data_IF_689629062088
#
_entry.id   IF_689629062088
#
_cell.length_a   1.000
_cell.length_b   1.000
_cell.length_c   1.000
_cell.angle_alpha   90.00
_cell.angle_beta   90.00
_cell.angle_gamma   90.00
#
_symmetry.space_group_name_H-M   'P 1'
#
loop_
_entity.id
_entity.type
_entity.pdbx_description
1 polymer ?
#
# COMPACT_ATOMS: atom_id res chain seq x y z
N UNK A 1 -11.52 20.07 5.48
CA UNK A 1 -10.88 19.68 4.13
C UNK A 1 -9.64 19.15 4.62
N UNK A 2 -9.19 17.95 5.03
CA UNK A 2 -7.82 17.96 6.10
C UNK A 2 -7.10 17.03 4.36
N UNK A 3 -5.91 17.88 4.17
CA UNK A 3 -4.69 17.65 3.48
C UNK A 3 -4.32 16.64 3.99
N UNK A 4 -4.74 15.37 3.33
CA UNK A 4 -3.80 14.24 3.04
C UNK A 4 -2.32 15.01 2.30
N UNK A 5 -1.17 14.46 3.43
CA UNK A 5 0.25 15.20 2.56
C UNK A 5 0.31 14.44 1.58
N UNK A 6 0.13 15.52 0.68
CA UNK A 6 1.04 15.06 -1.09
C UNK A 6 1.80 14.58 -0.78
N UNK A 7 2.34 13.50 -0.59
CA UNK A 7 3.73 12.44 -0.31
C UNK A 7 4.49 12.76 -1.72
N UNK A 8 5.22 13.89 -1.72
CA UNK A 8 6.46 14.56 -3.09
C UNK A 8 7.05 13.28 -3.76
N UNK A 9 6.23 12.15 -3.60
CA UNK A 9 6.48 11.04 -4.33
C UNK A 9 5.37 11.26 -5.91
N UNK A 10 6.03 11.39 -6.93
CA UNK A 10 5.20 11.39 -8.34
C UNK A 10 4.39 9.97 -8.48
N UNK A 11 3.43 9.73 -7.79
CA UNK A 11 2.56 8.67 -7.90
C UNK A 11 1.73 8.86 -9.18
N UNK A 12 2.26 7.65 -10.08
CA UNK A 12 1.96 7.51 -10.94
C UNK A 12 0.49 6.71 -11.16
N UNK A 13 0.62 6.08 -9.70
CA UNK A 13 -1.10 5.49 -9.60
C UNK A 13 -1.67 5.42 -7.74
N UNK A 14 -2.22 5.40 -6.82
CA UNK A 14 -2.28 4.97 -5.57
C UNK A 14 -4.12 5.09 -5.34
N UNK A 15 -4.23 3.49 -4.54
CA UNK A 15 -5.63 3.54 -4.01
C UNK A 15 -5.01 2.61 -2.12
N UNK A 16 -5.75 3.85 -1.93
CA UNK A 16 -5.92 3.38 -0.06
C UNK A 16 -7.33 2.21 -0.18
N UNK A 17 -6.40 1.39 0.23
CA UNK A 17 -7.45 -0.52 0.66
C UNK A 17 -8.18 -0.31 1.38
N UNK A 18 -7.31 0.55 2.80
CA UNK A 18 -8.41 0.51 3.88
C UNK A 18 -7.60 1.78 5.03
N UNK A 19 -8.47 2.72 5.35
CA UNK A 19 -8.29 3.71 6.40
C UNK A 19 -9.25 3.80 7.48
N UNK A 20 -8.91 3.90 8.74
CA UNK A 20 -9.20 3.94 10.02
C UNK A 20 -10.11 5.53 9.92
N UNK A 21 -11.70 5.46 10.20
CA UNK A 21 -12.08 6.63 9.80
C UNK A 21 -11.81 8.30 10.60
N UNK A 22 -11.54 8.96 10.04
CA UNK A 22 -11.16 10.03 10.76
C UNK A 22 -12.09 10.84 12.00
N UNK A 23 -13.68 10.62 11.48
CA UNK A 23 -14.47 11.10 12.89
C UNK A 23 -14.58 9.79 14.11
N UNK A 24 -14.35 8.67 13.71
CA UNK A 24 -14.25 8.10 14.82
C UNK A 24 -12.92 8.45 15.67
N UNK A 25 -11.60 8.70 15.04
CA UNK A 25 -10.42 8.73 15.96
C UNK A 25 -9.75 10.56 15.06
N UNK A 26 -10.04 11.56 15.63
CA UNK A 26 -10.01 12.81 14.99
C UNK A 26 -8.56 13.13 15.65
N UNK A 27 -7.34 12.43 16.97
CA UNK A 27 -6.83 12.41 17.15
C UNK A 27 -5.92 11.22 17.48
N UNK A 28 -6.53 10.42 16.67
CA UNK A 28 -5.56 8.76 17.09
C UNK A 28 -4.64 9.02 15.87
N UNK A 29 -3.46 7.64 15.70
CA UNK A 29 -2.93 7.47 14.94
C UNK A 29 -2.91 7.05 14.06
N UNK A 30 -3.25 7.90 12.52
CA UNK A 30 -3.56 7.64 11.00
C UNK A 30 -3.55 6.44 10.21
N UNK A 31 -4.24 4.88 10.79
CA UNK A 31 -3.69 3.64 10.43
C UNK A 31 -4.79 3.87 8.78
N UNK A 32 -3.36 3.14 8.05
CA UNK A 32 -3.95 3.07 6.53
C UNK A 32 -3.19 1.93 5.83
N UNK A 33 -3.80 1.26 5.04
CA UNK A 33 -3.40 0.56 4.03
C UNK A 33 -3.22 0.93 2.66
N UNK A 34 -2.72 1.32 1.91
CA UNK A 34 -2.29 1.63 0.69
C UNK A 34 -1.38 0.69 -0.15
N UNK A 35 -1.84 0.56 -1.25
CA UNK A 35 -0.86 0.25 -2.77
C UNK A 35 -0.41 1.66 -3.82
N UNK A 36 0.82 2.09 -4.04
CA UNK A 36 1.17 2.94 -4.71
C UNK A 36 1.73 2.36 -5.89
N UNK A 37 2.03 3.22 -6.99
CA UNK A 37 2.90 3.08 -8.26
C UNK A 37 3.58 4.12 -7.97
N UNK A 38 5.17 4.69 -8.18
CA UNK A 38 5.58 5.62 -8.56
C UNK A 38 6.58 5.30 -9.36
N UNK A 39 6.58 6.79 -10.35
CA UNK A 39 8.05 6.66 -11.12
C UNK A 39 9.67 6.78 -10.07
N UNK A 40 10.60 6.18 -10.49
CA UNK A 40 12.13 6.03 -9.47
C UNK A 40 12.90 6.23 -10.64
N UNK A 41 14.27 6.88 -10.10
CA UNK A 41 15.28 7.45 -11.37
C UNK A 41 15.58 5.83 -12.40
N UNK A 42 15.34 4.83 -11.45
CA UNK A 42 15.58 3.61 -12.81
C UNK A 42 14.53 2.74 -13.53
N UNK A 43 13.41 3.53 -13.38
CA UNK A 43 11.97 2.52 -13.44
C UNK A 43 10.95 3.05 -12.69
N UNK A 44 9.90 2.28 -12.57
CA UNK A 44 8.44 1.99 -11.64
C UNK A 44 8.45 0.98 -10.79
N UNK A 45 8.22 1.63 -9.36
CA UNK A 45 8.43 0.68 -8.06
C UNK A 45 6.69 0.19 -7.43
N UNK A 46 6.27 -0.43 -7.08
CA UNK A 46 5.16 -0.84 -7.09
C UNK A 46 5.41 -1.29 -5.93
N UNK A 47 4.51 0.08 -4.27
CA UNK A 47 4.80 -0.44 -2.59
C UNK A 47 3.57 -0.53 -2.18
N UNK A 48 3.59 -1.17 -1.04
CA UNK A 48 2.50 -1.78 -0.12
C UNK A 48 3.33 -1.48 0.94
N UNK A 49 2.21 0.10 1.13
CA UNK A 49 2.19 0.85 2.92
C UNK A 49 1.36 -0.06 3.48
N UNK A 50 1.83 -0.13 5.01
CA UNK A 50 0.92 -0.47 6.11
C UNK A 50 1.36 -0.32 6.92
N UNK A 51 0.16 0.28 7.69
CA UNK A 51 -0.17 0.81 8.94
C UNK A 51 -1.44 0.50 9.71
N UNK A 52 -0.95 -0.54 10.14
CA UNK A 52 -2.33 -0.74 11.03
C UNK A 52 -2.17 -1.06 12.80
N UNK A 53 -3.32 -0.81 13.62
CA UNK A 53 -2.56 -0.97 14.91
C UNK A 53 -2.58 -1.56 15.25
N UNK A 54 -1.94 -1.92 16.61
CA UNK A 54 -1.59 -2.86 17.11
C UNK A 54 -2.20 -4.22 17.60
N UNK A 55 -3.40 -3.35 17.68
CA UNK A 55 -4.93 -4.48 18.24
C UNK A 55 -5.80 -4.61 17.58
N UNK A 56 -5.39 -4.34 15.91
CA UNK A 56 -6.23 -4.45 14.65
C UNK A 56 -6.18 -6.05 14.87
N UNK A 57 -7.40 -6.83 14.28
CA UNK A 57 -7.43 -8.06 13.86
C UNK A 57 -6.16 -8.68 12.75
N UNK A 58 -6.72 -7.85 11.80
CA UNK A 58 -5.17 -7.94 10.70
C UNK A 58 -4.27 -8.14 10.94
N UNK A 59 -3.68 -7.33 11.99
CA UNK A 59 -2.50 -7.22 12.51
C UNK A 59 -1.75 -8.58 13.05
N UNK A 60 -2.40 -9.50 13.28
CA UNK A 60 -2.30 -10.70 13.78
C UNK A 60 -1.35 -11.89 13.03
N UNK A 61 -1.01 -11.40 11.14
CA UNK A 61 -0.46 -12.00 10.55
C UNK A 61 1.20 -12.07 10.87
N UNK A 62 1.55 -10.92 11.80
CA UNK A 62 2.83 -11.23 11.81
C UNK A 62 3.98 -10.63 10.81
N UNK A 63 3.04 -9.57 10.20
CA UNK A 63 3.65 -8.22 9.27
C UNK A 63 3.40 -7.59 9.80
N UNK A 64 4.99 -6.97 10.27
CA UNK A 64 5.18 -5.31 11.06
C UNK A 64 4.54 -4.53 10.10
N UNK A 65 4.45 -3.37 10.28
CA UNK A 65 4.04 -1.80 9.94
C UNK A 65 5.46 -1.27 8.81
N UNK A 66 5.21 -0.90 7.59
CA UNK A 66 6.05 -0.36 6.95
C UNK A 66 5.87 -0.36 5.67
N UNK A 67 6.68 0.08 4.21
CA UNK A 67 6.72 0.35 3.51
C UNK A 67 7.40 -0.91 2.44
N UNK A 68 6.56 -1.40 1.63
CA UNK A 68 7.08 -2.50 1.31
C UNK A 68 7.32 -2.46 -0.45
N UNK A 69 8.15 -3.09 -0.65
CA UNK A 69 8.60 -2.95 -2.29
C UNK A 69 8.01 -3.97 -3.07
N UNK A 70 6.58 -4.09 -3.41
CA UNK A 70 6.32 -5.57 -4.08
C UNK A 70 6.55 -5.80 -5.45
N UNK A 71 7.17 -5.04 -6.35
CA UNK A 71 7.61 -5.03 -7.61
C UNK A 71 7.95 -3.98 -8.43
N UNK A 72 9.54 -4.26 -9.05
CA UNK A 72 10.33 -3.33 -9.70
C UNK A 72 9.93 -3.39 -10.99
N UNK A 73 9.93 -2.28 -11.54
CA UNK A 73 9.51 -2.67 -13.54
C UNK A 73 10.36 -1.79 -14.09
N UNK A 74 11.13 -2.28 -14.96
CA UNK A 74 11.97 -0.85 -16.03
C UNK A 74 11.31 0.07 -16.59
N UNK A 75 11.75 1.49 -17.04
CA UNK A 75 11.86 2.78 -17.61
C UNK A 75 10.53 2.14 -18.80
N UNK A 76 11.01 1.08 -19.01
CA UNK A 76 9.96 1.02 -20.96
C UNK A 76 8.33 -0.01 -20.32
N UNK A 77 8.16 0.06 -19.22
CA UNK A 77 7.28 -1.14 -18.90
C UNK A 77 6.39 -0.56 -17.50
N UNK A 78 6.07 1.29 -17.87
CA UNK A 78 4.80 2.08 -17.24
C UNK A 78 3.68 1.56 -16.94
N UNK A 79 2.98 0.79 -18.11
CA UNK A 79 1.56 0.37 -18.04
C UNK A 79 1.84 -0.88 -17.06
N UNK A 80 2.51 -1.86 -17.54
CA UNK A 80 2.63 -3.13 -16.70
C UNK A 80 2.57 -2.98 -15.21
N UNK A 81 3.86 -2.02 -14.37
CA UNK A 81 3.72 -1.47 -13.23
C UNK A 81 2.35 -0.66 -12.83
N UNK A 82 1.73 -0.47 -13.15
CA UNK A 82 0.45 0.14 -12.84
C UNK A 82 -0.82 -0.59 -13.01
N UNK A 83 -0.79 -1.78 -14.33
CA UNK A 83 -2.06 -2.57 -14.16
C UNK A 83 -1.08 -3.71 -13.08
N UNK A 84 0.12 -3.89 -12.90
CA UNK A 84 0.11 -4.78 -11.38
C UNK A 84 -0.26 -3.99 -9.99
N UNK A 85 -0.31 -3.01 -10.06
CA UNK A 85 -0.64 -1.91 -9.09
C UNK A 85 -2.43 -2.18 -8.80
N UNK A 86 -2.86 -1.75 -10.02
CA UNK A 86 -4.57 -1.46 -10.11
C UNK A 86 -4.64 -3.04 -9.52
N UNK A 87 -4.39 -4.51 -10.22
CA UNK A 87 -5.00 -5.29 -10.16
C UNK A 87 -4.67 -6.27 -8.80
N UNK A 88 -3.65 -6.02 -7.95
CA UNK A 88 -3.24 -5.89 -6.40
C UNK A 88 -4.02 -5.84 -5.64
N UNK A 89 -4.25 -4.14 -5.72
CA UNK A 89 -5.60 -3.47 -5.39
C UNK A 89 -7.05 -3.91 -5.45
N UNK A 90 -7.31 -4.66 -6.18
CA UNK A 90 -8.51 -4.87 -6.79
C UNK A 90 -8.64 -6.61 -6.79
N UNK A 91 -7.79 -7.60 -6.07
CA UNK A 91 -7.86 -8.61 -6.31
C UNK A 91 -8.52 -9.89 -5.22
N UNK A 92 -9.30 -8.84 -4.85
CA UNK A 92 -10.75 -9.66 -4.01
C UNK A 92 -11.86 -8.34 -3.66
N UNK A 93 -12.48 -8.27 -3.74
CA UNK A 93 -14.04 -7.52 -2.88
C UNK A 93 -13.59 -7.47 -1.61
N UNK A 94 -13.81 -8.38 -0.63
CA UNK A 94 -12.88 -8.51 0.61
C UNK A 94 -11.92 -7.64 0.83
N UNK A 95 -11.51 -6.51 2.04
CA UNK A 95 -10.61 -5.88 2.33
C UNK A 95 -9.40 -6.56 2.91
N UNK A 96 -10.22 -7.27 4.07
CA UNK A 96 -9.39 -8.60 4.54
C UNK A 96 -8.07 -9.47 3.79
N UNK A 97 -8.92 -9.95 2.66
CA UNK A 97 -8.04 -11.07 1.62
C UNK A 97 -7.38 -10.09 0.60
N UNK A 98 -8.08 -8.50 0.46
CA UNK A 98 -6.27 -8.20 -0.52
C UNK A 98 -5.59 -7.60 0.81
N UNK A 99 -5.44 -7.75 1.87
CA UNK A 99 -4.45 -7.61 3.30
C UNK A 99 -3.87 -8.70 2.80
N UNK A 100 -4.51 -9.72 3.43
CA UNK A 100 -3.60 -11.23 3.79
C UNK A 100 -3.27 -11.47 2.56
N UNK A 101 -3.54 -11.22 0.88
CA UNK A 101 -2.88 -11.53 -0.44
C UNK A 101 -1.37 -10.17 -0.05
N UNK A 102 -1.71 -9.64 0.22
CA UNK A 102 -0.58 -8.17 0.66
C UNK A 102 0.64 -8.56 1.35
N UNK A 103 0.09 -9.46 2.46
CA UNK A 103 0.53 -9.81 3.45
C UNK A 103 1.68 -11.08 3.29
N UNK A 104 1.61 -11.63 2.17
CA UNK A 104 1.95 -12.67 1.63
C UNK A 104 2.93 -12.80 0.52
N UNK A 105 2.76 -11.33 -0.19
CA UNK A 105 3.74 -10.53 -0.96
C UNK A 105 4.91 -10.64 -0.20
N UNK A 106 4.83 -9.71 1.03
CA UNK A 106 5.42 -8.99 1.88
C UNK A 106 6.70 -9.97 2.37
N UNK A 107 6.73 -11.11 2.25
CA UNK A 107 7.52 -12.65 2.58
C UNK A 107 8.50 -12.35 1.89
N UNK A 108 8.52 -12.05 0.49
CA UNK A 108 9.47 -12.23 0.13
C UNK A 108 9.82 -10.30 -1.36
N UNK A 109 9.41 -9.62 -0.26
CA UNK A 109 9.49 -8.18 -0.71
C UNK A 109 10.52 -7.56 0.26
N UNK A 110 10.84 -6.82 0.14
CA UNK A 110 12.31 -5.26 0.56
C UNK A 110 11.36 -4.86 1.63
N UNK A 111 11.77 -5.30 2.89
CA UNK A 111 10.83 -3.84 3.70
C UNK A 111 12.03 -3.09 3.66
N UNK A 112 12.04 -1.60 3.70
CA UNK A 112 12.13 -0.38 3.33
C UNK A 112 11.73 0.51 5.02
#
# INVERSE_FOLDING_TARGET
MNQIPESKKNHLWRKTIWHTDPEEFPLGPHHSVEVYCCEESNGYAVWYARRLAKDDARNNTGVENGDYLLSYFAKTKRDDAIEKAVLIANSDASIDKVIAALDAMTKNAQKI
#
